data_IF_346492737157
#
_entry.id   IF_346492737157
#
_cell.length_a   1.000
_cell.length_b   1.000
_cell.length_c   1.000
_cell.angle_alpha   90.00
_cell.angle_beta   90.00
_cell.angle_gamma   90.00
#
_symmetry.space_group_name_H-M   'P 1'
#
loop_
_entity.id
_entity.type
_entity.pdbx_description
1 polymer ?
#
# COMPACT_ATOMS: atom_id res chain seq x y z
N UNK A 1 -15.74 -8.13 -12.29
CA UNK A 1 -15.22 -6.17 -11.84
C UNK A 1 -15.16 -6.33 -10.46
N UNK A 2 -15.54 -7.44 -9.52
CA UNK A 2 -15.32 -6.87 -8.34
C UNK A 2 -14.21 -7.81 -7.74
N UNK A 3 -13.63 -8.57 -7.81
CA UNK A 3 -11.78 -8.86 -7.23
C UNK A 3 -10.92 -7.26 -7.46
N UNK A 4 -10.59 -6.76 -8.83
CA UNK A 4 -10.08 -5.76 -9.00
C UNK A 4 -10.35 -4.73 -8.03
N UNK A 5 -12.02 -4.23 -8.06
CA UNK A 5 -12.26 -3.51 -7.26
C UNK A 5 -12.02 -3.48 -5.60
N UNK A 6 -12.20 -4.65 -5.01
CA UNK A 6 -11.94 -4.88 -4.03
C UNK A 6 -10.63 -5.03 -3.31
N UNK A 7 -9.92 -5.60 -4.84
CA UNK A 7 -7.89 -5.39 -4.20
C UNK A 7 -7.55 -3.73 -3.99
N UNK A 8 -8.48 -2.65 -4.76
CA UNK A 8 -7.61 -1.67 -5.23
C UNK A 8 -8.45 -0.51 -3.52
N UNK A 9 -9.88 -1.08 -3.95
CA UNK A 9 -10.56 -0.06 -2.60
C UNK A 9 -10.41 -0.97 -1.23
N UNK A 10 -10.20 -1.80 -0.83
CA UNK A 10 -9.77 -2.59 0.49
C UNK A 10 -8.59 -2.35 0.52
N UNK A 11 -7.38 -3.18 -0.16
CA UNK A 11 -6.12 -2.63 -0.06
C UNK A 11 -6.37 -1.50 0.41
N UNK A 12 -6.18 -0.53 -0.61
CA UNK A 12 -6.05 1.14 -0.91
C UNK A 12 -6.51 1.58 0.92
N UNK A 13 -7.71 1.28 1.34
CA UNK A 13 -8.51 1.62 2.24
C UNK A 13 -7.51 1.46 3.59
N UNK A 14 -6.76 -0.24 3.79
CA UNK A 14 -6.37 -0.49 4.49
C UNK A 14 -4.95 -0.02 4.69
N UNK A 15 -4.30 0.16 3.53
CA UNK A 15 -3.17 1.30 3.90
C UNK A 15 -3.30 2.17 4.54
N UNK A 16 -4.45 3.22 4.20
CA UNK A 16 -4.42 4.37 4.55
C UNK A 16 -5.25 4.42 6.19
N UNK A 17 -5.33 2.86 6.33
CA UNK A 17 -6.55 3.17 8.08
C UNK A 17 -4.81 2.69 8.85
N UNK A 18 -3.36 1.51 8.28
CA UNK A 18 -2.77 1.23 8.55
C UNK A 18 -1.91 2.48 9.22
N UNK A 19 -1.81 3.27 8.20
CA UNK A 19 -0.50 4.73 8.20
C UNK A 19 -1.24 5.55 8.90
N UNK A 20 -2.89 5.82 9.47
CA UNK A 20 -3.15 6.66 10.31
C UNK A 20 -2.91 5.86 11.54
N UNK A 21 -3.18 4.12 12.16
CA UNK A 21 -2.81 4.02 12.88
C UNK A 21 -1.43 4.17 13.30
N UNK A 22 -0.59 3.91 12.99
CA UNK A 22 0.80 4.70 12.51
C UNK A 22 1.35 6.15 12.82
N UNK A 23 0.06 7.10 12.57
CA UNK A 23 0.25 8.49 12.95
C UNK A 23 0.31 8.52 14.91
N UNK A 24 -0.68 7.70 14.94
CA UNK A 24 -1.53 7.46 16.20
C UNK A 24 -0.51 6.83 17.36
N UNK A 25 0.69 5.98 16.95
CA UNK A 25 1.37 4.95 17.94
C UNK A 25 2.40 5.63 17.73
N UNK A 26 2.95 6.43 16.81
CA UNK A 26 4.77 7.03 16.02
C UNK A 26 4.34 8.47 16.26
N UNK A 27 3.51 9.37 16.25
CA UNK A 27 3.01 10.81 16.40
C UNK A 27 2.96 11.48 15.24
N UNK A 28 4.75 11.91 14.36
CA UNK A 28 4.90 12.66 13.85
C UNK A 28 4.27 12.22 12.21
N UNK A 29 2.81 13.04 11.83
CA UNK A 29 1.89 12.54 10.63
C UNK A 29 2.69 12.97 9.29
N UNK A 30 3.74 13.85 9.18
CA UNK A 30 4.37 13.82 8.09
C UNK A 30 4.88 12.53 7.84
N UNK A 31 5.59 11.90 8.59
CA UNK A 31 6.24 10.35 8.26
C UNK A 31 5.32 9.17 7.34
N UNK A 32 4.39 9.39 7.51
CA UNK A 32 3.18 8.64 7.18
C UNK A 32 2.27 9.10 5.85
N UNK A 33 2.39 10.46 5.47
CA UNK A 33 1.79 11.11 3.94
C UNK A 33 2.42 9.90 3.02
N UNK A 34 3.65 9.99 2.50
CA UNK A 34 3.84 8.31 1.52
C UNK A 34 3.02 7.54 1.36
N UNK A 35 2.72 6.72 2.55
CA UNK A 35 1.68 5.65 2.63
C UNK A 35 0.70 6.22 2.78
N UNK A 36 -0.35 7.26 3.00
CA UNK A 36 -1.71 7.79 2.90
C UNK A 36 -1.45 7.61 1.14
N UNK A 37 -0.85 8.46 0.75
CA UNK A 37 -1.06 8.98 -0.45
C UNK A 37 -0.79 7.85 -1.36
N UNK A 38 0.13 6.43 -1.48
CA UNK A 38 0.04 5.26 -2.07
C UNK A 38 -1.30 4.54 -1.73
N UNK A 39 -2.23 4.95 -0.96
CA UNK A 39 -2.83 3.77 -0.60
C UNK A 39 -4.51 4.54 -1.35
N UNK A 40 -4.19 6.20 -1.66
CA UNK A 40 -5.55 6.59 -1.98
C UNK A 40 -5.30 6.38 -3.54
N UNK A 41 -4.63 6.77 -3.85
CA UNK A 41 -4.02 6.60 -5.13
C UNK A 41 -4.25 5.17 -6.04
N UNK A 42 -4.14 4.02 -5.10
CA UNK A 42 -3.92 2.73 -5.27
C UNK A 42 -5.84 2.31 -5.51
N UNK A 43 -6.19 2.97 -4.66
CA UNK A 43 -7.93 3.32 -4.33
C UNK A 43 -8.77 3.71 -5.69
N UNK A 44 -8.06 5.17 -5.84
CA UNK A 44 -8.88 5.97 -7.10
C UNK A 44 -8.17 5.20 -8.60
N UNK A 45 -7.20 4.30 -8.96
CA UNK A 45 -6.28 4.23 -10.10
C UNK A 45 -7.62 3.43 -10.93
N UNK A 46 -8.06 2.35 -10.93
CA UNK A 46 -8.96 2.15 -11.14
C UNK A 46 -9.82 2.86 -12.37
N UNK A 47 -10.45 3.96 -11.15
CA UNK A 47 -11.58 4.86 -11.75
C UNK A 47 -10.77 5.87 -12.81
N UNK A 48 -9.59 6.30 -12.17
CA UNK A 48 -9.08 7.30 -12.52
C UNK A 48 -8.92 7.30 -14.27
N UNK A 49 -8.24 5.59 -14.58
CA UNK A 49 -8.03 4.78 -16.05
C UNK A 49 -9.00 4.92 -16.88
N UNK A 50 -10.22 4.38 -16.67
CA UNK A 50 -11.64 4.70 -16.97
C UNK A 50 -12.02 5.77 -17.20
N UNK A 51 -11.96 6.84 -16.22
CA UNK A 51 -12.15 8.45 -17.03
C UNK A 51 -11.30 8.75 -18.50
N UNK A 52 -9.65 8.42 -17.87
CA UNK A 52 -8.90 8.59 -19.03
C UNK A 52 -9.21 8.23 -20.31
N UNK A 53 -9.24 6.71 -20.31
CA UNK A 53 -9.63 6.06 -21.34
C UNK A 53 -11.22 6.85 -22.07
N UNK A 54 -11.71 7.01 -21.65
CA UNK A 54 -13.09 7.51 -21.91
C UNK A 54 -12.63 8.77 -22.54
N UNK A 55 -11.88 9.57 -21.76
CA UNK A 55 -11.46 10.85 -22.31
C UNK A 55 -10.99 10.54 -23.30
N UNK A 56 -9.82 9.87 -23.78
CA UNK A 56 -8.58 9.73 -25.09
C UNK A 56 -10.19 9.18 -26.13
N UNK A 57 -10.79 8.34 -26.01
CA UNK A 57 -11.58 8.32 -26.53
C UNK A 57 -12.34 8.49 -27.26
N UNK A 58 -12.84 9.81 -26.66
CA UNK A 58 -13.98 11.09 -27.01
C UNK A 58 -12.95 11.94 -27.75
N UNK A 59 -11.61 12.07 -27.60
CA UNK A 59 -10.88 13.12 -28.31
C UNK A 59 -10.58 12.35 -29.79
N UNK A 60 -10.19 11.08 -29.55
CA UNK A 60 -9.82 10.35 -30.45
C UNK A 60 -10.76 10.19 -31.45
N UNK A 61 -12.32 10.47 -31.18
CA UNK A 61 -13.89 10.38 -32.03
C UNK A 61 -13.79 11.59 -32.35
N UNK A 62 -13.75 12.54 -31.61
CA UNK A 62 -13.91 14.27 -32.19
C UNK A 62 -12.29 14.48 -33.69
N UNK A 63 -11.71 14.00 -33.44
CA UNK A 63 -10.20 14.05 -34.21
C UNK A 63 -10.37 13.17 -35.51
N UNK A 64 -10.57 12.44 -35.29
CA UNK A 64 -10.75 11.02 -36.76
C UNK A 64 -12.62 11.79 -37.63
N UNK A 65 -11.63 12.16 -39.16
CA UNK A 65 -12.75 12.35 -40.13
C UNK A 65 -13.81 12.16 -40.09
N UNK A 66 -14.94 13.14 -40.19
CA UNK A 66 -16.31 12.50 -40.16
C UNK A 66 -16.40 11.40 -41.06
N UNK A 67 -15.93 11.61 -42.07
CA UNK A 67 -16.22 10.44 -43.07
C UNK A 67 -15.41 9.12 -43.49
N UNK A 68 -13.94 8.91 -42.69
CA UNK A 68 -13.40 7.64 -42.57
C UNK A 68 -13.57 6.88 -41.67
N UNK A 69 -14.37 5.89 -42.31
CA UNK A 69 -14.83 4.53 -41.47
C UNK A 69 -15.82 4.67 -40.92
N UNK A 70 -16.73 5.34 -41.11
CA UNK A 70 -18.16 5.33 -40.82
C UNK A 70 -18.81 4.61 -42.30
N UNK A 71 -19.31 3.14 -41.88
CA UNK A 71 -19.82 2.63 -42.97
C UNK A 71 -21.00 2.93 -42.30
N UNK A 72 -22.50 2.70 -43.46
CA UNK A 72 -23.86 2.63 -42.76
C UNK A 72 -24.26 1.66 -42.05
N UNK A 73 -23.43 0.67 -41.53
CA UNK A 73 -23.75 -0.12 -41.47
C UNK A 73 -23.34 -0.37 -39.82
N UNK A 74 -21.56 0.46 -39.35
CA UNK A 74 -21.59 1.00 -37.99
C UNK A 74 -22.35 1.65 -37.08
N UNK A 75 -22.99 1.54 -36.66
CA UNK A 75 -23.61 2.47 -35.28
C UNK A 75 -23.52 3.69 -35.19
N UNK A 76 -24.59 3.62 -36.45
CA UNK A 76 -25.32 5.23 -36.34
C UNK A 76 -26.14 5.59 -34.74
N UNK A 77 -25.71 6.74 -34.30
CA UNK A 77 -25.82 7.14 -33.38
C UNK A 77 -26.71 8.67 -33.71
N UNK A 78 -28.45 8.83 -33.78
CA UNK A 78 -29.11 10.06 -33.88
C UNK A 78 -29.74 10.51 -32.72
N UNK A 79 -28.77 11.92 -31.83
CA UNK A 79 -29.18 12.89 -31.08
C UNK A 79 -29.94 13.68 -31.35
N UNK A 80 -31.69 13.76 -31.09
CA UNK A 80 -32.34 14.92 -31.56
C UNK A 80 -31.54 16.52 -30.95
N UNK A 81 -32.36 17.94 -31.59
CA UNK A 81 -31.85 18.88 -31.63
C UNK A 81 -32.24 19.76 -30.78
N UNK A 82 -33.44 19.34 -29.99
CA UNK A 82 -34.01 19.46 -28.87
C UNK A 82 -34.51 19.15 -28.15
N UNK A 83 -34.75 19.34 -26.77
CA UNK A 83 -35.56 18.18 -25.80
C UNK A 83 -36.83 18.55 -26.15
N UNK A 84 -37.36 17.45 -25.67
CA UNK A 84 -39.39 17.03 -25.57
C UNK A 84 -39.39 17.19 -23.99
N UNK A 85 -40.85 17.33 -24.11
CA UNK A 85 -41.30 17.77 -21.97
C UNK A 85 -41.86 16.43 -22.25
N UNK A 86 -42.86 15.45 -22.99
CA UNK A 86 -43.34 14.65 -22.11
C UNK A 86 -42.80 13.35 -23.41
N UNK A 87 -42.02 12.78 -22.41
CA UNK A 87 -40.81 11.66 -22.51
C UNK A 87 -41.90 10.24 -22.97
N UNK A 88 -43.34 10.13 -22.22
CA UNK A 88 -44.11 9.21 -22.24
C UNK A 88 -45.44 9.38 -23.44
N UNK A 89 -45.57 10.46 -23.79
CA UNK A 89 -45.86 10.84 -24.73
C UNK A 89 -45.66 10.68 -26.30
N UNK A 90 -44.05 11.04 -25.96
CA UNK A 90 -43.32 11.18 -27.47
C UNK A 90 -42.94 9.51 -27.76
N UNK A 91 -42.45 8.58 -26.62
CA UNK A 91 -42.52 7.09 -27.35
C UNK A 91 -44.22 7.00 -27.52
N UNK A 92 -45.34 6.88 -27.15
CA UNK A 92 -46.44 6.49 -27.67
C UNK A 92 -46.45 6.96 -29.29
N UNK A 93 -46.02 8.38 -29.41
CA UNK A 93 -46.06 9.10 -30.54
C UNK A 93 -45.42 7.92 -31.91
N UNK A 94 -44.41 7.61 -31.22
CA UNK A 94 -43.08 7.10 -32.19
C UNK A 94 -43.70 5.50 -32.51
N UNK A 95 -44.20 5.41 -31.64
CA UNK A 95 -44.66 3.54 -31.66
C UNK A 95 -46.03 3.68 -32.74
N UNK A 96 -46.90 4.87 -32.18
CA UNK A 96 -48.01 4.54 -33.11
C UNK A 96 -47.56 5.21 -34.60
N UNK A 97 -46.65 6.02 -34.66
CA UNK A 97 -46.19 5.87 -36.15
C UNK A 97 -45.55 5.15 -37.18
N UNK A 98 -44.49 4.30 -36.15
CA UNK A 98 -43.86 3.42 -36.54
C UNK A 98 -44.64 2.27 -36.73
N UNK A 99 -45.77 1.82 -35.86
CA UNK A 99 -46.62 0.62 -36.16
C UNK A 99 -47.77 1.39 -37.81
N UNK A 100 -47.54 2.47 -38.17
CA UNK A 100 -48.62 2.42 -39.48
C UNK A 100 -47.83 2.38 -40.66
N UNK A 101 -46.22 1.97 -40.45
CA UNK A 101 -45.35 2.16 -41.33
C UNK A 101 -45.43 0.36 -41.73
N UNK A 102 -45.39 -0.25 -42.78
CA UNK A 102 -45.80 -1.49 -43.06
C UNK A 102 -44.21 -2.12 -42.95
N UNK A 103 -42.79 -1.10 -43.25
CA UNK A 103 -41.63 -1.58 -43.50
C UNK A 103 -41.13 -2.08 -42.13
N UNK A 104 -41.87 -2.03 -41.22
CA UNK A 104 -41.41 -2.42 -39.83
C UNK A 104 -42.16 -4.10 -38.86
N UNK A 105 -41.18 -4.58 -38.65
CA UNK A 105 -42.20 -5.90 -38.62
C UNK A 105 -42.91 -5.77 -37.16
N UNK A 106 -41.94 -5.22 -36.04
CA UNK A 106 -42.49 -5.23 -34.99
C UNK A 106 -42.20 -3.85 -33.86
N UNK A 107 -42.55 -3.32 -33.18
CA UNK A 107 -42.63 -2.21 -32.31
C UNK A 107 -43.29 -2.73 -30.76
N UNK A 108 -41.99 -2.46 -29.87
CA UNK A 108 -41.88 -3.07 -28.20
C UNK A 108 -41.66 -2.00 -27.49
N UNK A 109 -41.94 -2.04 -25.94
CA UNK A 109 -41.32 -1.25 -25.30
C UNK A 109 -40.21 -1.52 -24.56
N UNK A 110 -39.31 -1.16 -23.89
CA UNK A 110 -38.54 -1.95 -23.27
C UNK A 110 -38.17 -0.86 -22.13
N UNK A 111 -37.54 -1.71 -21.14
CA UNK A 111 -36.87 -1.08 -20.12
C UNK A 111 -35.47 -0.71 -20.42
N UNK A 112 -35.05 0.87 -19.90
CA UNK A 112 -33.45 1.12 -19.83
C UNK A 112 -32.99 0.90 -18.50
N UNK A 113 -31.69 1.46 -18.48
CA UNK A 113 -31.17 2.23 -17.14
C UNK A 113 -31.52 3.67 -17.14
N UNK A 114 -31.71 4.15 -17.96
CA UNK A 114 -32.55 5.85 -18.43
C UNK A 114 -33.89 5.63 -17.88
N UNK A 115 -34.67 4.71 -18.51
CA UNK A 115 -35.78 4.68 -18.51
C UNK A 115 -36.44 3.47 -19.48
N UNK A 116 -38.11 4.17 -19.72
CA UNK A 116 -38.64 3.33 -20.79
C UNK A 116 -37.95 3.86 -22.35
N UNK A 117 -38.39 3.04 -22.91
CA UNK A 117 -37.36 3.32 -24.31
C UNK A 117 -38.31 2.03 -25.50
N UNK A 118 -38.34 2.28 -26.83
CA UNK A 118 -38.43 1.67 -27.71
C UNK A 118 -37.60 0.33 -28.73
N UNK A 119 -37.83 -0.71 -28.63
CA UNK A 119 -37.40 -1.51 -29.74
C UNK A 119 -37.87 -1.81 -30.63
N UNK A 120 -37.65 -1.49 -31.69
CA UNK A 120 -38.31 -1.35 -33.08
C UNK A 120 -37.66 -2.60 -34.20
N UNK A 121 -37.79 -3.87 -34.83
CA UNK A 121 -37.66 -4.97 -35.40
C UNK A 121 -37.86 -4.23 -37.05
N UNK A 122 -36.98 -4.83 -37.62
CA UNK A 122 -36.63 -4.83 -39.21
C UNK A 122 -36.15 -5.54 -39.99
N UNK A 123 -36.52 -5.96 -40.81
CA UNK A 123 -35.83 -7.46 -41.81
C UNK A 123 -35.86 -8.65 -41.28
N UNK A 124 -36.80 -8.33 -39.99
CA UNK A 124 -36.79 -10.30 -39.29
C UNK A 124 -35.84 -10.06 -38.33
N UNK A 125 -34.78 -9.46 -38.64
CA UNK A 125 -33.31 -9.73 -36.90
C UNK A 125 -32.69 -8.58 -37.16
N UNK A 126 -32.69 -7.39 -37.51
CA UNK A 126 -32.08 -6.22 -37.56
C UNK A 126 -33.14 -4.82 -36.05
N UNK A 127 -32.55 -4.62 -35.12
CA UNK A 127 -33.10 -3.58 -34.40
C UNK A 127 -32.68 -2.26 -33.82
N UNK A 128 -33.19 -1.45 -34.08
CA UNK A 128 -33.35 -0.02 -33.44
C UNK A 128 -33.80 0.66 -32.03
N UNK A 129 -33.63 1.36 -31.88
CA UNK A 129 -33.50 1.14 -30.34
C UNK A 129 -33.83 2.98 -30.29
N UNK A 130 -35.14 3.24 -29.75
CA UNK A 130 -35.46 4.78 -29.33
C UNK A 130 -35.75 5.09 -28.13
N UNK A 131 -34.55 6.06 -27.58
CA UNK A 131 -34.50 6.40 -25.54
C UNK A 131 -34.05 7.72 -25.65
N UNK A 132 -34.92 8.08 -24.38
CA UNK A 132 -34.78 9.46 -24.21
C UNK A 132 -33.92 9.73 -23.05
N UNK A 133 -32.98 10.30 -23.14
CA UNK A 133 -31.57 11.16 -22.29
C UNK A 133 -32.40 11.91 -21.14
N UNK A 134 -31.94 11.78 -20.35
CA UNK A 134 -32.30 12.97 -18.62
C UNK A 134 -32.51 13.85 -19.76
N UNK A 135 -31.73 14.61 -19.93
CA UNK A 135 -32.41 15.62 -20.62
C UNK A 135 -33.70 16.16 -21.79
N UNK A 136 -34.19 15.24 -21.89
CA UNK A 136 -35.37 15.34 -22.83
C UNK A 136 -34.88 14.92 -24.19
N UNK A 137 -33.36 14.55 -24.62
CA UNK A 137 -33.20 14.20 -25.67
C UNK A 137 -33.10 13.11 -26.53
N UNK A 138 -33.95 12.91 -27.37
CA UNK A 138 -34.46 11.53 -28.53
C UNK A 138 -33.38 10.91 -28.84
N UNK A 139 -32.86 9.93 -28.52
CA UNK A 139 -31.98 9.06 -29.18
C UNK A 139 -32.47 7.71 -29.73
N UNK A 140 -31.81 7.59 -31.70
CA UNK A 140 -31.99 6.86 -32.23
C UNK A 140 -30.67 5.95 -32.57
N UNK A 141 -30.82 4.40 -31.65
CA UNK A 141 -29.12 3.60 -32.28
C UNK A 141 -29.44 2.74 -32.67
N UNK A 142 -28.82 2.20 -33.48
CA UNK A 142 -28.79 0.99 -34.30
C UNK A 142 -27.51 0.60 -35.31
N UNK A 143 -27.69 -0.91 -35.88
CA UNK A 143 -26.26 -1.12 -36.77
C UNK A 143 -26.87 -1.86 -37.84
N UNK A 144 -27.85 -1.18 -38.40
CA UNK A 144 -27.98 -1.17 -39.85
C UNK A 144 -28.14 0.15 -40.77
N UNK A 145 -28.10 0.38 -41.55
CA UNK A 145 -28.62 1.81 -42.79
C UNK A 145 -29.76 2.13 -42.42
N UNK A 146 -31.25 1.22 -42.00
CA UNK A 146 -32.08 1.63 -41.80
C UNK A 146 -32.51 2.23 -40.12
N UNK A 147 -31.24 2.59 -39.65
CA UNK A 147 -31.81 3.42 -38.49
C UNK A 147 -32.18 4.88 -38.84
N UNK A 148 -31.37 5.37 -39.88
CA UNK A 148 -31.36 6.48 -40.77
C UNK A 148 -33.48 6.61 -40.93
N UNK A 149 -33.66 5.43 -41.48
CA UNK A 149 -35.15 5.45 -41.78
C UNK A 149 -36.15 5.48 -40.25
N UNK A 150 -35.78 5.02 -39.56
CA UNK A 150 -36.01 5.29 -38.09
C UNK A 150 -36.06 6.55 -37.60
N UNK A 151 -34.71 7.16 -37.79
CA UNK A 151 -34.90 8.81 -37.61
C UNK A 151 -35.52 9.30 -37.90
N UNK A 152 -35.74 9.03 -39.54
CA UNK A 152 -37.02 10.21 -40.57
C UNK A 152 -38.35 9.81 -39.79
N UNK A 153 -38.58 8.54 -39.29
CA UNK A 153 -39.96 8.80 -39.00
C UNK A 153 -40.03 9.12 -37.83
N UNK A 154 -39.31 9.45 -36.52
CA UNK A 154 -39.22 10.02 -35.25
C UNK A 154 -39.39 11.40 -35.63
N UNK A 155 -38.38 11.89 -36.73
CA UNK A 155 -38.11 13.11 -36.48
C UNK A 155 -39.55 13.96 -37.14
N UNK A 156 -40.24 12.99 -38.02
CA UNK A 156 -41.69 13.70 -38.58
C UNK A 156 -42.81 13.31 -37.46
N UNK A 157 -42.80 12.35 -37.09
CA UNK A 157 -43.85 12.28 -35.79
C UNK A 157 -43.85 13.13 -35.04
N UNK A 158 -42.36 13.50 -34.20
CA UNK A 158 -42.12 14.63 -33.01
C UNK A 158 -41.69 16.08 -33.39
N UNK A 159 -41.82 16.68 -34.64
CA UNK A 159 -41.15 17.33 -35.08
C UNK A 159 -39.79 17.64 -34.75
N UNK A 160 -39.00 17.26 -34.74
CA UNK A 160 -37.82 16.51 -34.31
C UNK A 160 -36.28 16.04 -35.56
N UNK A 161 -35.98 17.14 -35.57
CA UNK A 161 -34.05 17.45 -36.54
C UNK A 161 -33.23 16.81 -35.48
N UNK A 162 -32.33 15.83 -36.10
CA UNK A 162 -31.35 14.95 -35.16
C UNK A 162 -30.23 15.00 -35.69
N UNK A 163 -29.11 15.32 -34.78
CA UNK A 163 -27.40 15.15 -35.18
C UNK A 163 -27.04 13.83 -35.22
N UNK A 164 -26.40 13.21 -36.36
CA UNK A 164 -25.81 11.87 -36.29
C UNK A 164 -24.48 12.30 -35.52
N UNK A 165 -24.32 11.53 -34.25
CA UNK A 165 -23.15 11.35 -33.50
C UNK A 165 -22.17 10.32 -33.71
N UNK A 166 -21.25 10.20 -33.05
CA UNK A 166 -20.04 8.85 -32.48
C UNK A 166 -20.46 9.09 -31.36
N UNK A 167 -20.56 9.80 -30.05
CA UNK A 167 -20.68 9.70 -28.97
C UNK A 167 -22.63 9.19 -28.50
N UNK A 168 -22.32 7.85 -28.08
CA UNK A 168 -23.69 7.04 -27.60
C UNK A 168 -24.16 7.99 -26.48
N UNK A 169 -24.88 9.03 -26.16
CA UNK A 169 -24.93 9.44 -24.74
C UNK A 169 -25.60 8.34 -23.65
N UNK A 170 -25.76 7.12 -23.92
CA UNK A 170 -25.89 6.14 -22.94
C UNK A 170 -24.40 5.00 -22.75
N UNK A 171 -23.57 5.63 -23.44
CA UNK A 171 -22.44 4.90 -23.26
C UNK A 171 -21.82 5.53 -22.22
N UNK A 172 -21.72 4.46 -20.84
CA UNK A 172 -20.92 4.61 -19.63
C UNK A 172 -19.56 4.29 -19.83
N UNK A 173 -18.98 4.57 -18.28
CA UNK A 173 -17.71 4.05 -18.11
C UNK A 173 -17.76 2.84 -18.48
N UNK A 174 -16.29 2.43 -20.06
CA UNK A 174 -16.08 0.63 -20.14
C UNK A 174 -15.39 0.41 -18.75
N UNK A 175 -15.45 -0.56 -18.26
CA UNK A 175 -14.26 -1.28 -17.47
C UNK A 175 -12.71 -1.48 -18.08
N UNK A 176 -11.41 -1.70 -18.09
CA UNK A 176 -10.37 -2.00 -18.24
C UNK A 176 -11.00 -3.56 -18.35
N UNK A 177 -10.76 -4.40 -19.66
CA UNK A 177 -10.79 -5.23 -19.93
C UNK A 177 -9.85 -6.36 -20.63
N UNK A 178 -9.05 -7.39 -20.42
CA UNK A 178 -8.25 -8.22 -21.04
C UNK A 178 -6.80 -7.94 -20.01
N UNK A 179 -5.91 -8.21 -20.91
CA UNK A 179 -4.56 -8.53 -20.44
C UNK A 179 -4.36 -7.12 -19.52
N UNK A 180 -4.49 -5.82 -19.94
CA UNK A 180 -4.24 -4.58 -19.08
C UNK A 180 -4.70 -4.44 -18.08
N UNK A 181 -6.00 -5.54 -17.68
CA UNK A 181 -6.57 -5.62 -16.86
C UNK A 181 -5.30 -6.26 -14.92
N UNK A 182 -4.89 -7.42 -15.91
CA UNK A 182 -4.10 -8.08 -15.38
C UNK A 182 -2.70 -7.59 -14.56
N UNK A 183 -2.25 -7.05 -15.33
CA UNK A 183 -1.13 -5.68 -15.33
C UNK A 183 -1.42 -4.95 -14.66
N UNK A 184 -2.95 -3.58 -14.29
CA UNK A 184 -2.83 -3.19 -13.29
C UNK A 184 -3.27 -3.52 -12.15
N UNK A 185 -3.81 -5.27 -12.01
CA UNK A 185 -3.78 -5.63 -10.79
C UNK A 185 -2.34 -5.99 -10.20
N UNK A 186 -1.46 -6.28 -10.80
CA UNK A 186 0.08 -6.28 -10.23
C UNK A 186 0.82 -4.84 -9.48
N UNK A 187 0.17 -4.02 -10.52
CA UNK A 187 0.70 -2.24 -10.25
C UNK A 187 0.13 -2.24 -9.12
N UNK A 188 -1.44 -2.56 -8.69
CA UNK A 188 -1.87 -2.26 -7.56
C UNK A 188 -1.23 -2.69 -6.55
N UNK A 189 -1.00 -4.33 -6.24
CA UNK A 189 -0.55 -5.05 -5.53
C UNK A 189 0.80 -4.31 -5.22
N UNK A 190 1.67 -4.29 -6.21
CA UNK A 190 2.92 -3.19 -5.70
C UNK A 190 3.05 -2.15 -4.99
N UNK A 191 1.92 -1.42 -5.25
CA UNK A 191 1.65 -0.20 -4.72
C UNK A 191 0.91 0.03 -3.52
N UNK A 192 0.49 -1.19 -2.67
CA UNK A 192 0.17 -1.51 -1.83
C UNK A 192 1.44 -2.19 -1.07
N UNK A 193 2.18 -3.13 -1.50
CA UNK A 193 3.63 -3.37 -0.77
C UNK A 193 4.16 -2.52 -0.77
N UNK A 194 4.86 -1.10 -1.48
CA UNK A 194 4.89 -0.23 -1.74
C UNK A 194 4.51 0.46 -0.11
N UNK A 195 3.18 0.54 0.11
CA UNK A 195 2.82 1.73 0.90
C UNK A 195 2.50 0.96 2.35
N UNK A 196 2.63 -0.09 2.50
CA UNK A 196 3.20 -1.09 3.61
C UNK A 196 4.42 -0.16 4.17
N UNK A 197 5.24 -1.20 3.28
CA UNK A 197 7.03 -0.28 3.60
C UNK A 197 7.08 0.70 3.79
N UNK A 198 6.16 1.92 3.29
CA UNK A 198 6.19 3.26 3.57
C UNK A 198 5.90 3.52 4.99
N UNK A 199 4.92 2.92 5.71
CA UNK A 199 4.36 2.56 7.15
C UNK A 199 5.85 1.91 7.99
N UNK A 200 6.38 0.82 7.22
CA UNK A 200 7.84 1.13 8.29
C UNK A 200 8.49 1.62 8.37
N UNK A 201 8.98 2.67 7.27
CA UNK A 201 9.97 3.72 7.11
C UNK A 201 9.72 4.85 7.93
N UNK A 202 7.93 5.31 8.14
CA UNK A 202 7.39 6.13 9.50
C UNK A 202 7.75 6.21 10.52
N UNK A 203 7.22 4.75 10.98
CA UNK A 203 7.68 3.92 11.98
C UNK A 203 8.82 3.90 12.52
N UNK A 204 10.10 3.39 12.16
CA UNK A 204 11.13 2.96 12.07
C UNK A 204 11.75 3.87 10.87
N UNK A 205 12.01 5.36 11.47
CA UNK A 205 12.86 6.02 10.35
C UNK A 205 14.45 6.27 10.33
N UNK A 206 15.19 5.49 11.28
CA UNK A 206 16.57 5.11 11.12
C UNK A 206 17.36 4.28 10.02
N UNK A 207 17.80 4.45 9.14
CA UNK A 207 18.68 3.39 8.14
C UNK A 207 19.36 2.40 8.52
N UNK A 208 19.45 2.00 10.05
CA UNK A 208 20.05 0.47 11.15
C UNK A 208 19.22 -0.21 10.50
N UNK A 209 17.46 -0.09 9.89
CA UNK A 209 17.05 -1.01 9.64
C UNK A 209 16.41 -0.84 8.07
N UNK A 210 16.70 -2.15 7.36
CA UNK A 210 16.23 -2.41 5.96
C UNK A 210 14.35 -2.34 5.91
N UNK A 211 14.29 -2.34 4.73
CA UNK A 211 12.35 -2.02 4.30
C UNK A 211 11.69 -3.46 5.32
N UNK A 212 12.34 -4.31 5.03
CA UNK A 212 11.86 -5.79 5.79
C UNK A 212 11.35 -5.91 7.26
N UNK A 213 12.64 -5.36 7.53
CA UNK A 213 13.29 -5.52 9.41
C UNK A 213 11.74 -4.13 9.39
N UNK A 214 12.16 -3.33 9.13
CA UNK A 214 11.02 -2.35 9.64
C UNK A 214 9.24 -2.54 9.79
N UNK A 215 9.14 -3.42 8.76
CA UNK A 215 7.88 -4.10 8.67
C UNK A 215 7.34 -5.17 9.41
N UNK A 216 8.86 -6.19 9.94
CA UNK A 216 8.33 -7.34 10.57
C UNK A 216 8.33 -6.43 12.11
N UNK A 217 9.14 -5.44 12.69
CA UNK A 217 9.10 -4.26 13.99
C UNK A 217 8.11 -3.98 14.17
N UNK A 218 7.06 -2.88 12.90
CA UNK A 218 5.73 -3.07 13.32
C UNK A 218 4.78 -4.11 13.12
N UNK A 219 4.86 -5.09 12.25
CA UNK A 219 3.93 -6.17 12.99
C UNK A 219 3.86 -6.98 13.88
N UNK A 220 5.25 -6.58 15.04
CA UNK A 220 5.28 -6.57 16.36
C UNK A 220 4.39 -5.99 17.19
N UNK A 221 4.42 -4.46 16.75
CA UNK A 221 3.52 -3.38 17.39
C UNK A 221 2.46 -3.95 17.12
N UNK A 222 1.43 -4.12 15.82
CA UNK A 222 0.57 -4.28 15.27
C UNK A 222 -0.49 -5.57 16.32
N UNK A 223 0.90 -6.84 16.37
CA UNK A 223 0.23 -7.50 17.35
C UNK A 223 -0.27 -7.24 18.62
N UNK A 224 0.87 -6.51 19.46
CA UNK A 224 0.80 -6.09 20.70
C UNK A 224 -0.43 -4.87 20.79
N UNK A 225 -0.63 -4.39 19.66
CA UNK A 225 -1.77 -3.49 20.05
C UNK A 225 -3.38 -3.91 19.51
N UNK A 226 -3.33 -5.64 18.82
CA UNK A 226 -4.83 -6.17 18.47
C UNK A 226 -4.72 -7.28 19.20
N UNK A 227 -3.79 -7.91 19.96
CA UNK A 227 -4.03 -9.64 20.64
C UNK A 227 -4.08 -8.92 21.68
N UNK A 228 -5.59 -9.25 22.51
CA UNK A 228 -5.32 -9.25 24.09
C UNK A 228 -4.37 -9.64 24.88
N UNK A 229 -3.87 -10.95 23.97
CA UNK A 229 -3.57 -12.18 24.80
C UNK A 229 -2.01 -11.72 24.69
N UNK A 230 -1.43 -11.21 24.47
CA UNK A 230 -0.05 -10.35 24.11
C UNK A 230 0.08 -8.92 24.85
N UNK A 231 0.98 -9.57 26.09
CA UNK A 231 1.28 -8.31 26.96
C UNK A 231 2.49 -7.11 26.53
N UNK A 232 2.90 -6.25 26.97
CA UNK A 232 3.59 -5.07 26.41
C UNK A 232 4.63 -6.12 27.05
N UNK A 233 4.91 -6.37 27.90
CA UNK A 233 6.63 -7.39 27.45
C UNK A 233 6.54 -8.33 27.28
N UNK A 234 6.09 -9.05 26.38
CA UNK A 234 6.22 -10.01 25.26
C UNK A 234 6.33 -8.98 24.24
N UNK A 235 5.74 -8.04 24.03
CA UNK A 235 5.98 -7.35 22.62
C UNK A 235 7.28 -6.55 22.33
N UNK A 236 7.67 -6.13 23.19
CA UNK A 236 9.54 -5.54 23.79
C UNK A 236 9.88 -6.61 24.05
N UNK A 237 10.06 -7.87 24.68
CA UNK A 237 10.67 -9.23 24.57
C UNK A 237 11.03 -9.53 22.75
N UNK A 238 9.89 -9.37 21.83
CA UNK A 238 9.63 -10.13 20.84
C UNK A 238 10.48 -8.89 19.82
N UNK A 239 10.25 -7.72 19.92
CA UNK A 239 11.44 -6.85 19.65
C UNK A 239 12.83 -6.98 19.84
N UNK A 240 13.22 -6.96 20.61
CA UNK A 240 14.36 -7.67 21.68
C UNK A 240 14.76 -8.73 21.11
N UNK A 241 13.94 -10.09 21.00
CA UNK A 241 14.79 -11.61 20.13
C UNK A 241 15.22 -11.12 18.52
N UNK A 242 13.91 -10.15 17.95
CA UNK A 242 14.18 -10.38 16.45
C UNK A 242 15.50 -8.82 16.01
N UNK A 243 15.97 -7.97 17.48
CA UNK A 243 17.08 -7.32 16.85
C UNK A 243 18.34 -7.83 17.07
N UNK A 244 18.10 -8.80 17.98
CA UNK A 244 19.29 -9.86 18.41
C UNK A 244 19.65 -10.49 16.88
N UNK A 245 18.78 -10.73 16.17
CA UNK A 245 18.81 -11.87 15.01
C UNK A 245 19.27 -10.97 13.93
N UNK A 246 18.34 -9.99 13.96
CA UNK A 246 19.70 -8.83 12.75
C UNK A 246 20.90 -8.55 13.27
N UNK A 247 21.20 -8.08 14.84
CA UNK A 247 22.85 -7.95 14.78
C UNK A 247 23.74 -9.54 14.96
N UNK A 248 23.11 -10.92 14.73
CA UNK A 248 23.68 -11.81 14.19
C UNK A 248 24.00 -11.88 13.03
N UNK A 249 23.18 -11.14 11.65
CA UNK A 249 22.98 -11.23 10.58
C UNK A 249 24.40 -9.92 10.45
N UNK A 250 24.61 -9.15 11.12
CA UNK A 250 25.54 -8.23 11.05
C UNK A 250 27.42 -8.80 10.91
N UNK A 251 27.45 -9.94 11.69
CA UNK A 251 28.76 -10.71 11.38
C UNK A 251 28.90 -10.98 9.87
N UNK A 252 28.00 -11.78 9.06
CA UNK A 252 27.77 -12.34 7.92
C UNK A 252 27.80 -10.96 7.25
N UNK A 253 26.98 -9.63 7.82
CA UNK A 253 27.18 -9.03 6.15
C UNK A 253 28.33 -7.52 6.59
N UNK A 254 29.48 -7.64 7.41
CA UNK A 254 30.62 -7.30 7.72
C UNK A 254 31.79 -7.77 6.89
N UNK A 255 31.36 -9.42 7.17
CA UNK A 255 32.39 -10.48 6.10
C UNK A 255 32.06 -9.97 4.43
N UNK A 256 31.06 -10.28 4.22
CA UNK A 256 30.35 -10.01 2.60
C UNK A 256 30.33 -8.63 2.23
N UNK A 257 30.81 -7.49 2.84
CA UNK A 257 31.02 -6.38 2.05
C UNK A 257 32.68 -6.40 2.25
N UNK A 258 32.41 -6.64 0.24
CA UNK A 258 33.76 -6.86 -0.19
C UNK A 258 35.23 -5.68 0.27
N UNK A 259 36.02 -5.12 -0.51
CA UNK A 259 36.93 -4.58 0.33
C UNK A 259 36.43 -2.57 0.22
N UNK A 260 35.13 -2.80 0.23
CA UNK A 260 34.22 -1.29 0.95
C UNK A 260 34.62 -1.10 1.83
N UNK A 261 35.66 -0.59 2.27
CA UNK A 261 35.69 0.20 3.92
C UNK A 261 34.58 1.03 4.55
N UNK A 262 33.63 1.53 3.71
CA UNK A 262 32.26 2.62 4.18
C UNK A 262 31.17 1.63 4.40
N UNK A 263 30.97 0.59 3.71
CA UNK A 263 29.91 -0.72 3.77
C UNK A 263 30.04 -1.18 4.96
N UNK A 264 31.35 -1.50 4.79
CA UNK A 264 31.84 -2.35 6.43
C UNK A 264 31.21 -1.32 7.45
N UNK A 265 32.04 -0.41 7.40
CA UNK A 265 31.57 0.63 8.63
C UNK A 265 30.38 0.63 8.91
N UNK A 266 29.27 0.47 7.96
CA UNK A 266 27.96 1.56 7.57
C UNK A 266 27.21 -0.28 8.57
N UNK A 267 27.62 -1.40 7.89
CA UNK A 267 26.92 -2.48 8.64
C UNK A 267 26.97 -2.35 10.17
N UNK A 268 28.81 -2.59 10.62
CA UNK A 268 28.96 -2.21 12.10
C UNK A 268 28.36 -1.14 12.73
N UNK A 269 27.90 0.05 12.24
CA UNK A 269 27.11 0.63 12.98
C UNK A 269 25.62 0.83 12.87
N UNK A 270 25.28 -0.43 11.87
CA UNK A 270 23.46 -0.32 11.91
C UNK A 270 23.57 -1.42 12.87
N UNK A 271 24.45 -2.54 12.93
CA UNK A 271 24.76 -4.04 14.12
C UNK A 271 24.39 -3.40 15.94
N UNK A 272 25.40 -1.70 15.72
CA UNK A 272 25.61 -1.39 16.92
C UNK A 272 24.05 -0.51 17.30
N UNK A 273 23.74 -0.11 16.87
CA UNK A 273 22.15 0.51 16.29
C UNK A 273 21.06 -0.44 16.72
N UNK A 274 20.50 -2.04 16.31
CA UNK A 274 20.07 -3.00 16.98
C UNK A 274 20.28 -3.14 17.97
N UNK A 275 21.88 -3.45 18.61
CA UNK A 275 21.86 -3.93 19.67
C UNK A 275 21.70 -3.31 20.80
N UNK A 276 21.87 -1.64 20.65
CA UNK A 276 21.27 -0.82 21.61
C UNK A 276 19.85 -0.59 21.82
N UNK A 277 19.00 -0.96 20.55
CA UNK A 277 17.96 -0.81 20.49
C UNK A 277 17.32 -2.16 21.27
N UNK A 278 17.85 -3.67 20.64
CA UNK A 278 17.55 -4.87 21.55
C UNK A 278 17.53 -4.33 23.50
N UNK A 279 19.01 -4.02 23.59
CA UNK A 279 19.16 -4.16 24.75
C UNK A 279 18.49 -2.73 25.82
N UNK A 280 17.58 -1.67 25.16
CA UNK A 280 16.52 -0.72 25.58
C UNK A 280 15.00 -1.71 26.04
N UNK A 281 14.80 -2.62 24.39
CA UNK A 281 13.44 -3.18 24.96
C UNK A 281 13.56 -4.53 26.14
N UNK A 282 14.66 -4.88 25.98
CA UNK A 282 15.03 -5.88 27.30
C UNK A 282 15.14 -5.31 28.69
N UNK A 283 15.65 -4.00 28.41
CA UNK A 283 15.65 -3.40 29.80
C UNK A 283 14.20 -2.78 30.30
N UNK A 284 13.62 -2.21 29.15
CA UNK A 284 11.90 -2.01 29.54
C UNK A 284 11.13 -3.37 29.71
N UNK A 285 11.14 -4.58 29.23
CA UNK A 285 10.79 -5.52 29.51
C UNK A 285 10.74 -5.60 31.00
N UNK A 286 11.93 -5.99 31.41
CA UNK A 286 12.59 -5.85 32.92
C UNK A 286 11.89 -4.98 34.08
N UNK A 287 11.78 -3.64 33.57
CA UNK A 287 11.47 -2.17 34.38
C UNK A 287 9.98 -2.50 34.81
N UNK A 288 9.04 -3.21 33.77
CA UNK A 288 7.44 -3.55 34.09
C UNK A 288 7.71 -4.43 35.19
N UNK A 289 6.52 -5.87 35.12
CA UNK A 289 6.38 -6.44 35.90
C UNK A 289 6.32 -7.86 35.15
N UNK A 290 7.50 -8.24 35.05
CA UNK A 290 7.74 -9.49 34.05
C UNK A 290 7.77 -10.58 34.93
N UNK A 291 6.96 -12.33 34.62
CA UNK A 291 6.85 -13.22 35.11
C UNK A 291 8.13 -13.99 34.76
N UNK A 292 8.09 -14.68 35.91
CA UNK A 292 9.62 -15.35 35.77
C UNK A 292 9.76 -16.19 34.50
N UNK A 293 8.75 -16.78 33.78
CA UNK A 293 9.16 -16.84 32.23
C UNK A 293 9.26 -16.18 31.70
N UNK A 294 8.76 -14.58 31.43
CA UNK A 294 9.44 -13.54 30.75
C UNK A 294 10.82 -13.04 31.35
N UNK A 295 11.29 -13.31 32.29
CA UNK A 295 12.56 -13.01 32.90
C UNK A 295 13.30 -13.85 32.11
N UNK A 296 13.26 -15.18 32.19
CA UNK A 296 14.33 -16.22 31.53
C UNK A 296 14.45 -16.50 29.82
N UNK A 297 13.09 -15.84 29.62
CA UNK A 297 13.02 -15.54 28.12
C UNK A 297 13.86 -14.02 27.96
N UNK A 298 13.95 -13.07 28.89
CA UNK A 298 15.15 -11.72 28.73
C UNK A 298 16.19 -11.93 28.56
N UNK A 299 17.06 -13.52 29.36
CA UNK A 299 18.03 -13.36 29.59
C UNK A 299 18.62 -14.29 29.18
N UNK A 300 17.58 -15.26 28.23
CA UNK A 300 18.22 -16.00 27.00
C UNK A 300 18.23 -15.24 25.64
N UNK A 301 17.66 -14.06 25.57
CA UNK A 301 17.48 -13.34 24.37
C UNK A 301 18.83 -12.72 24.60
N UNK A 302 19.46 -12.05 25.72
CA UNK A 302 20.35 -11.23 26.36
C UNK A 302 21.77 -12.06 25.89
N UNK A 303 21.85 -13.30 26.16
CA UNK A 303 23.01 -13.92 26.12
C UNK A 303 23.03 -14.49 24.43
N UNK A 304 21.92 -14.37 23.46
CA UNK A 304 22.06 -14.42 22.49
C UNK A 304 22.83 -13.08 21.92
N UNK A 305 22.39 -11.88 22.30
CA UNK A 305 22.49 -10.77 22.07
C UNK A 305 24.41 -10.23 22.49
N UNK A 306 24.43 -11.02 23.29
CA UNK A 306 26.08 -10.86 23.67
C UNK A 306 26.83 -11.67 22.81
N UNK A 307 26.59 -13.00 22.06
CA UNK A 307 27.29 -13.54 21.95
C UNK A 307 27.07 -12.97 20.30
N UNK A 308 26.08 -12.79 19.69
CA UNK A 308 26.05 -11.69 18.03
C UNK A 308 26.99 -10.58 18.17
N UNK A 309 26.95 -10.01 19.58
CA UNK A 309 27.31 -8.34 19.81
C UNK A 309 29.14 -8.64 19.39
N UNK A 310 29.84 -9.93 19.83
CA UNK A 310 31.13 -10.75 20.09
C UNK A 310 31.64 -10.74 18.84
N UNK A 311 30.78 -11.65 17.86
CA UNK A 311 30.65 -12.36 16.56
C UNK A 311 30.99 -10.92 15.38
N UNK A 312 30.34 -10.20 15.20
CA UNK A 312 30.51 -8.66 14.62
C UNK A 312 31.79 -7.90 15.30
N UNK A 313 32.08 -8.03 16.30
CA UNK A 313 33.06 -7.41 17.38
C UNK A 313 34.27 -7.97 16.58
N UNK A 314 34.45 -9.08 16.12
CA UNK A 314 35.77 -9.89 15.94
C UNK A 314 35.32 -9.97 14.33
N UNK A 315 34.23 -9.90 13.52
CA UNK A 315 34.14 -9.43 11.96
C UNK A 315 34.93 -8.36 11.80
N UNK A 316 34.91 -7.36 12.64
CA UNK A 316 35.03 -5.75 12.31
C UNK A 316 36.48 -5.79 12.71
N UNK A 317 37.00 -6.56 14.00
CA UNK A 317 38.85 -6.97 13.83
C UNK A 317 39.34 -7.09 12.90
N UNK A 318 38.80 -8.65 11.92
CA UNK A 318 39.76 -9.11 10.97
C UNK A 318 39.81 -8.36 10.29
N UNK A 319 38.82 -7.92 9.78
CA UNK A 319 38.35 -6.30 8.19
C UNK A 319 39.69 -5.40 8.45
N UNK A 320 39.96 -4.91 10.07
CA UNK A 320 40.87 -3.92 10.52
C UNK A 320 41.93 -4.86 9.54
N UNK A 321 42.52 -5.55 10.19
CA UNK A 321 43.79 -6.59 10.18
C UNK A 321 44.19 -7.12 9.22
N UNK A 322 43.49 -7.21 8.29
CA UNK A 322 43.21 -8.23 7.00
C UNK A 322 44.53 -7.39 6.22
N UNK A 323 45.00 -6.28 6.00
CA UNK A 323 45.63 -5.17 5.34
C UNK A 323 44.50 -5.10 4.15
N UNK A 324 43.88 -5.47 2.99
CA UNK A 324 42.89 -5.00 2.19
C UNK A 324 41.93 -3.61 2.57
N UNK A 325 41.89 -3.01 3.85
CA UNK A 325 41.48 -1.55 3.77
C UNK A 325 42.54 -0.65 4.50
N UNK A 326 42.71 1.06 3.89
CA UNK A 326 43.58 1.64 4.71
C UNK A 326 43.15 1.99 5.89
N UNK A 327 44.77 2.27 6.26
CA UNK A 327 44.70 2.12 7.91
C UNK A 327 43.88 3.14 8.63
N UNK A 328 43.49 4.00 8.11
CA UNK A 328 42.89 5.26 8.63
C UNK A 328 41.60 4.98 9.19
N UNK A 329 41.07 3.80 7.90
CA UNK A 329 39.47 3.14 8.06
C UNK A 329 39.86 1.87 9.01
N UNK A 330 40.84 0.69 8.91
CA UNK A 330 41.19 -0.19 9.89
C UNK A 330 41.10 0.05 11.29
N UNK A 331 41.70 1.91 11.81
CA UNK A 331 41.44 2.80 12.75
C UNK A 331 40.26 2.40 13.25
N UNK A 332 39.20 2.98 11.97
CA UNK A 332 37.73 3.54 12.61
C UNK A 332 37.05 1.90 12.97
N UNK A 333 37.50 0.86 11.99
CA UNK A 333 36.71 -0.20 12.10
C UNK A 333 37.22 -1.09 13.72
N UNK A 334 38.22 -0.91 13.83
CA UNK A 334 39.06 -1.40 15.42
C UNK A 334 37.51 -0.71 16.26
N UNK A 335 37.58 0.62 16.44
CA UNK A 335 37.04 1.45 17.31
C UNK A 335 35.80 1.11 17.18
N UNK A 336 35.14 0.47 16.21
CA UNK A 336 33.75 0.66 16.54
C UNK A 336 33.40 -1.23 16.62
N UNK A 337 34.58 -1.85 16.67
CA UNK A 337 34.70 -3.35 17.46
C UNK A 337 34.88 -3.55 18.71
N UNK A 338 35.67 -2.27 19.64
CA UNK A 338 35.68 -2.43 20.92
C UNK A 338 34.13 -1.57 21.66
N UNK A 339 33.54 -1.07 20.48
CA UNK A 339 32.61 -0.32 21.12
C UNK A 339 31.28 -1.81 21.19
N UNK A 340 31.77 -2.16 20.58
CA UNK A 340 30.53 -3.81 21.24
C UNK A 340 31.20 -4.49 22.39
N UNK A 341 32.45 -4.41 22.36
CA UNK A 341 33.07 -5.59 23.68
C UNK A 341 33.15 -4.39 25.04
N UNK A 342 32.99 -3.26 24.69
CA UNK A 342 33.03 -1.91 25.99
C UNK A 342 31.66 -1.52 26.63
N UNK A 343 30.55 -1.98 25.82
CA UNK A 343 28.88 -2.03 26.48
C UNK A 343 29.21 -2.95 27.47
N UNK A 344 29.96 -4.04 28.06
CA UNK A 344 29.85 -4.83 28.78
C UNK A 344 31.03 -5.00 30.26
N UNK A 345 30.77 -3.66 30.65
CA UNK A 345 31.12 -3.55 32.05
C UNK A 345 29.94 -3.25 33.24
N UNK A 346 29.29 -3.56 34.05
CA UNK A 346 28.49 -3.57 35.18
C UNK A 346 30.21 -3.16 35.82
N UNK A 347 29.42 -1.37 36.22
CA UNK A 347 30.37 -0.98 37.29
C UNK A 347 29.71 -1.60 38.73
N UNK A 348 30.50 -2.69 39.09
CA UNK A 348 30.25 -4.19 39.95
C UNK A 348 31.15 -4.40 40.09
N UNK A 349 32.42 -4.01 40.55
CA UNK A 349 33.19 -4.54 41.94
C UNK A 349 34.76 -3.53 42.36
N UNK A 350 33.90 -2.30 43.00
CA UNK A 350 34.99 -1.55 43.41
C UNK A 350 34.51 -2.34 45.26
N UNK A 351 35.14 -3.24 45.88
CA UNK A 351 35.05 -3.69 46.67
C UNK A 351 36.60 -5.27 47.18
N UNK A 352 37.18 -3.74 47.51
CA UNK A 352 38.02 -4.20 48.53
C UNK A 352 39.66 -5.14 48.07
N UNK A 353 40.43 -4.29 47.36
CA UNK A 353 41.68 -4.44 47.17
C UNK A 353 42.69 -3.50 48.19
N UNK A 354 42.33 -2.94 48.67
CA UNK A 354 43.38 -2.46 49.90
C UNK A 354 42.90 -2.20 51.51
N UNK A 355 43.63 -2.60 52.38
CA UNK A 355 44.38 -2.20 53.51
C UNK A 355 43.94 -3.68 54.28
N UNK A 356 45.18 -4.44 54.38
CA UNK A 356 45.00 -5.25 55.66
C UNK A 356 46.21 -5.77 55.61
N UNK A 357 47.07 -4.73 55.48
CA UNK A 357 48.89 -5.48 56.27
C UNK A 357 49.54 -3.88 56.69
N UNK A 358 48.67 -4.03 58.61
CA UNK A 358 50.05 -3.74 59.01
C UNK A 358 49.29 -3.36 60.53
N UNK A 359 50.33 -4.57 61.11
CA UNK A 359 50.72 -4.23 62.60
C UNK A 359 49.40 -4.62 63.33
N UNK A 360 49.97 -6.15 64.45
CA UNK A 360 49.17 -6.57 65.33
C UNK A 360 50.51 -5.96 66.54
N UNK A 361 50.13 -5.43 67.17
CA UNK A 361 51.28 -5.10 68.45
C UNK A 361 50.06 -4.80 69.84
N UNK A 362 49.48 -5.65 70.65
CA UNK A 362 49.87 -5.46 72.02
C UNK A 362 48.88 -4.67 72.50
N UNK A 363 47.69 -5.38 73.40
CA UNK A 363 46.68 -5.92 74.63
C UNK A 363 47.10 -4.61 75.60
N UNK A 364 46.39 -5.07 77.03
CA UNK A 364 44.72 -5.24 77.14
C UNK A 364 43.58 -4.20 78.02
N UNK A 365 42.96 -4.60 78.39
CA UNK A 365 42.33 -4.20 79.71
C UNK A 365 40.99 -2.87 78.54
N UNK A 366 39.70 -3.33 78.95
CA UNK A 366 38.91 -3.27 80.22
C UNK A 366 37.48 -3.91 80.24
N UNK A 367 36.81 -4.70 80.82
CA UNK A 367 35.68 -4.94 81.21
C UNK A 367 34.07 -4.15 80.95
N UNK A 368 33.41 -3.94 80.60
CA UNK A 368 32.24 -4.04 81.20
C UNK A 368 30.72 -4.14 80.47
N UNK A 369 29.87 -5.08 80.25
CA UNK A 369 28.73 -4.85 81.20
C UNK A 369 27.92 -3.87 81.31
N UNK A 370 26.75 -4.29 81.13
CA UNK A 370 24.85 -3.67 80.76
C UNK A 370 24.88 -2.92 79.90
N UNK A 371 23.69 -2.96 79.46
CA UNK A 371 22.35 -3.59 79.87
C UNK A 371 22.23 -4.65 78.32
#
# INVERSE_FOLDING_TARGET
>A
MNKLRGLSWGGGAGVVVFALWGVIHYGTPVRFLPAIATGIVAAGLPYGLARLNRAITRLRRRLADPETGISAEKGSVFVSKSSIDDPVETLETVRDAVKRDEEYDETEREAFEEGPGLSIRHGGFHNTFVRITRGGRVVVTGASERTADVRDVVGDACSLTFDRTRENPFQGLQPIKGAPRVFLGVFIFTLLVAGTAAVGAGAYPTDAYNPAERVVLVGIDVQGDVDPSVSETDTQLSKASFLADVVAEGETEVRWAQNDSELVAQQGRNALRASNDARRYLASARAGSPTSEQLERADRIERRLRAAEQSVAEALSERATDGSIPEENATKLSRLGDRFESVERPSGDDGDATTTERVTRLAPHARAVAF
#
